data_IF_429828774555
#
_entry.id   IF_429828774555
#
_cell.length_a   1.000
_cell.length_b   1.000
_cell.length_c   1.000
_cell.angle_alpha   90.00
_cell.angle_beta   90.00
_cell.angle_gamma   90.00
#
_symmetry.space_group_name_H-M   'P 1'
#
loop_
_entity.id
_entity.type
_entity.pdbx_description
1 polymer ?
#
# COMPACT_ATOMS: atom_id res chain seq x y z
N UNK A 1 25.49 20.37 2.17
CA UNK A 1 24.00 20.47 0.91
C UNK A 1 22.93 20.65 2.03
N UNK A 2 22.09 21.64 1.83
CA UNK A 2 20.80 22.19 2.29
C UNK A 2 19.96 20.62 2.56
N UNK A 3 19.62 20.04 3.63
CA UNK A 3 18.47 19.06 3.80
C UNK A 3 17.40 20.16 3.70
N UNK A 4 16.74 19.58 1.71
CA UNK A 4 15.41 20.58 1.49
C UNK A 4 14.20 19.21 2.16
N UNK A 5 13.49 19.34 3.54
CA UNK A 5 12.23 19.01 4.09
C UNK A 5 11.43 19.65 3.12
N UNK A 6 10.41 18.36 2.61
CA UNK A 6 9.22 18.57 2.22
C UNK A 6 7.57 18.02 2.89
N UNK A 7 6.86 18.86 2.96
CA UNK A 7 5.86 18.56 3.84
C UNK A 7 5.00 17.55 3.72
N UNK A 8 5.09 17.19 1.86
CA UNK A 8 4.18 15.77 1.43
C UNK A 8 4.94 15.05 0.47
N UNK A 9 4.77 14.19 0.04
CA UNK A 9 5.24 13.12 -0.81
C UNK A 9 5.12 13.79 -2.59
N UNK A 10 3.65 14.97 -2.40
CA UNK A 10 3.35 15.51 -3.73
C UNK A 10 4.69 16.60 -3.94
N UNK A 11 4.94 17.14 -3.02
CA UNK A 11 5.68 18.22 -3.43
C UNK A 11 7.35 18.05 -3.63
N UNK A 12 7.49 17.00 -2.51
CA UNK A 12 8.86 16.19 -2.52
C UNK A 12 9.42 15.56 -4.06
N UNK A 13 7.85 14.99 -5.09
CA UNK A 13 8.05 14.26 -6.45
C UNK A 13 8.44 15.62 -7.17
N UNK A 14 7.61 16.50 -7.08
CA UNK A 14 7.52 18.03 -7.98
C UNK A 14 8.86 18.42 -7.68
N UNK A 15 9.40 19.03 -6.74
CA UNK A 15 10.78 19.76 -6.89
C UNK A 15 12.11 18.69 -7.63
N UNK A 16 11.61 17.12 -7.30
CA UNK A 16 12.90 16.04 -7.72
C UNK A 16 12.78 16.53 -9.17
N UNK A 17 11.89 16.41 -9.73
CA UNK A 17 11.44 16.34 -10.99
C UNK A 17 11.83 17.58 -11.77
N UNK A 18 11.70 18.50 -11.10
CA UNK A 18 12.66 19.98 -11.27
C UNK A 18 13.79 20.00 -11.56
N UNK A 19 14.57 18.73 -10.43
CA UNK A 19 16.18 18.76 -10.38
C UNK A 19 16.64 17.41 -11.56
N UNK A 20 15.42 16.83 -12.53
CA UNK A 20 15.68 16.17 -13.08
C UNK A 20 15.19 14.70 -13.16
N UNK A 21 15.05 14.14 -11.97
CA UNK A 21 14.38 12.91 -11.62
C UNK A 21 13.09 12.53 -12.25
N UNK A 22 12.85 12.61 -13.12
CA UNK A 22 11.92 12.42 -14.22
C UNK A 22 10.98 11.02 -14.55
N UNK A 23 11.92 10.14 -14.13
CA UNK A 23 11.27 8.78 -14.28
C UNK A 23 10.68 8.34 -13.24
N UNK A 24 9.53 7.36 -13.23
CA UNK A 24 9.22 6.30 -12.40
C UNK A 24 9.60 5.16 -12.28
N UNK A 25 9.84 4.96 -11.12
CA UNK A 25 10.46 3.60 -10.80
C UNK A 25 10.07 2.90 -10.04
N UNK A 26 9.59 1.47 -10.39
CA UNK A 26 8.45 0.28 -9.07
C UNK A 26 9.51 -0.47 -8.66
N UNK A 27 9.58 -1.63 -7.82
CA UNK A 27 10.17 -2.54 -7.71
C UNK A 27 9.39 -3.91 -8.61
N UNK A 28 10.55 -4.85 -9.12
CA UNK A 28 9.95 -5.56 -9.94
C UNK A 28 9.40 -6.84 -8.66
N UNK A 29 8.23 -7.39 -9.15
CA UNK A 29 7.54 -8.23 -8.16
C UNK A 29 8.74 -10.23 -8.43
N UNK A 30 9.21 -9.99 -7.43
CA UNK A 30 9.79 -11.70 -7.67
C UNK A 30 10.97 -11.63 -8.46
N UNK A 31 11.69 -10.22 -8.44
CA UNK A 31 12.72 -10.22 -9.40
C UNK A 31 14.05 -9.09 -8.56
N UNK A 32 15.07 -9.26 -9.04
CA UNK A 32 16.58 -8.33 -8.30
C UNK A 32 16.65 -7.62 -8.77
N UNK A 33 15.46 -6.15 -9.25
CA UNK A 33 15.40 -5.53 -9.57
C UNK A 33 14.18 -4.08 -9.71
N UNK A 34 14.43 -3.01 -10.10
CA UNK A 34 13.95 -1.68 -10.30
C UNK A 34 13.63 -1.93 -11.48
N UNK A 35 11.92 -1.26 -12.25
CA UNK A 35 11.59 -1.00 -13.31
C UNK A 35 10.97 0.79 -13.95
N UNK A 36 11.78 0.60 -14.63
CA UNK A 36 10.72 1.91 -15.33
C UNK A 36 9.80 1.53 -16.48
N UNK A 37 8.65 1.49 -16.52
CA UNK A 37 7.94 0.73 -17.30
C UNK A 37 7.68 1.21 -18.66
N UNK A 38 8.08 3.15 -18.55
CA UNK A 38 8.07 3.94 -19.82
C UNK A 38 9.29 3.94 -20.69
N UNK A 39 10.24 3.16 -20.07
CA UNK A 39 11.14 2.91 -21.50
C UNK A 39 11.76 1.59 -21.00
N UNK A 40 11.06 0.38 -20.39
CA UNK A 40 10.90 -0.95 -20.39
C UNK A 40 12.07 -1.30 -19.88
N UNK A 41 12.47 -0.24 -18.75
CA UNK A 41 14.09 -0.60 -18.79
C UNK A 41 13.86 -1.55 -16.98
N UNK A 42 14.85 -2.06 -16.75
CA UNK A 42 15.32 -3.04 -15.36
C UNK A 42 16.49 -3.02 -15.19
N UNK A 43 16.67 -2.03 -13.81
CA UNK A 43 17.94 -1.80 -12.90
C UNK A 43 18.28 -2.57 -12.23
N UNK A 44 18.92 -3.33 -11.92
CA UNK A 44 19.46 -4.42 -10.96
C UNK A 44 20.14 -3.27 -9.67
N UNK A 45 20.20 -4.06 -8.56
CA UNK A 45 20.77 -3.28 -7.37
C UNK A 45 22.30 -2.53 -7.99
N UNK A 46 23.05 -3.18 -8.65
CA UNK A 46 24.13 -2.58 -8.86
C UNK A 46 24.52 -1.21 -10.05
N UNK A 47 23.00 -1.55 -10.92
CA UNK A 47 23.19 -0.51 -12.02
C UNK A 47 22.48 0.71 -11.11
N UNK A 48 22.62 1.21 -10.08
CA UNK A 48 22.01 2.46 -10.07
C UNK A 48 22.18 3.05 -8.30
N UNK A 49 22.36 4.12 -8.36
CA UNK A 49 22.96 4.81 -6.91
C UNK A 49 21.72 5.52 -6.07
N UNK A 50 21.41 5.26 -4.58
CA UNK A 50 20.50 6.23 -4.20
C UNK A 50 20.94 7.69 -3.90
N UNK A 51 20.45 8.55 -4.63
CA UNK A 51 21.15 10.00 -4.78
C UNK A 51 20.75 10.59 -3.37
N UNK A 52 19.34 10.61 -2.76
CA UNK A 52 18.72 11.12 -1.49
C UNK A 52 17.89 10.35 -1.70
N UNK A 53 16.49 10.51 -0.25
CA UNK A 53 15.81 10.04 0.42
C UNK A 53 14.67 11.01 1.36
N UNK A 54 13.53 11.16 1.17
CA UNK A 54 12.93 11.81 2.31
C UNK A 54 11.50 10.86 2.57
N UNK A 55 11.52 10.57 4.04
CA UNK A 55 10.62 10.10 4.58
C UNK A 55 9.68 11.02 4.98
N UNK A 56 8.14 10.99 4.73
CA UNK A 56 6.98 10.77 4.94
C UNK A 56 5.95 10.21 5.65
N UNK A 57 6.11 10.94 7.04
CA UNK A 57 5.23 10.46 8.27
C UNK A 57 3.92 10.79 7.59
N UNK A 58 2.81 10.28 7.16
CA UNK A 58 1.16 10.70 7.73
C UNK A 58 1.44 11.35 8.91
N UNK A 59 0.47 12.34 8.94
CA UNK A 59 0.07 13.55 9.79
C UNK A 59 -0.71 12.87 10.98
N UNK A 60 -0.54 11.77 10.99
CA UNK A 60 -1.27 10.69 12.33
C UNK A 60 -0.24 9.61 12.88
N UNK A 61 0.90 9.12 12.60
CA UNK A 61 1.65 8.11 13.13
C UNK A 61 2.85 8.19 12.63
N UNK A 62 3.79 7.56 13.16
CA UNK A 62 5.49 7.25 12.55
C UNK A 62 5.23 5.89 11.94
N UNK A 63 3.90 5.56 11.72
CA UNK A 63 4.15 3.84 10.93
C UNK A 63 3.75 4.09 9.58
N UNK A 64 3.10 5.51 9.34
CA UNK A 64 2.87 5.49 7.92
C UNK A 64 4.22 6.08 7.09
N UNK A 65 4.72 5.34 6.97
CA UNK A 65 6.38 6.02 6.51
C UNK A 65 6.38 5.79 4.90
N UNK A 66 6.13 6.54 4.23
CA UNK A 66 6.41 6.77 2.87
C UNK A 66 7.36 7.36 2.51
N UNK A 67 8.64 6.63 1.61
CA UNK A 67 9.94 6.83 1.86
C UNK A 67 10.14 7.33 0.28
N UNK A 68 10.49 8.31 -0.39
CA UNK A 68 10.31 9.03 -1.87
C UNK A 68 11.87 8.59 -1.84
N UNK A 69 12.45 7.35 -2.67
CA UNK A 69 13.74 7.60 -2.93
C UNK A 69 14.09 8.38 -4.41
N UNK A 70 15.07 8.98 -4.49
CA UNK A 70 15.53 9.60 -5.55
C UNK A 70 16.68 9.12 -6.22
N UNK A 71 16.95 8.83 -7.28
CA UNK A 71 18.19 7.45 -8.15
C UNK A 71 18.52 7.77 -8.63
N UNK A 72 19.75 7.56 -9.48
CA UNK A 72 20.65 7.78 -10.66
C UNK A 72 20.87 6.44 -11.26
N UNK A 73 21.26 6.43 -11.92
CA UNK A 73 22.09 5.23 -12.59
C UNK A 73 23.40 6.00 -13.85
N UNK A 74 24.35 5.79 -13.57
CA UNK A 74 25.48 6.24 -14.16
C UNK A 74 25.50 5.49 -15.47
N UNK A 75 24.92 4.42 -15.56
CA UNK A 75 25.37 2.99 -17.00
C UNK A 75 24.66 3.52 -17.98
N UNK A 76 23.31 3.77 -17.57
CA UNK A 76 21.58 4.19 -18.19
C UNK A 76 21.72 5.72 -18.35
N UNK A 77 22.36 6.28 -17.98
CA UNK A 77 22.08 7.99 -18.22
C UNK A 77 20.53 8.62 -17.57
N UNK A 78 19.97 7.63 -16.58
CA UNK A 78 19.22 7.93 -16.14
C UNK A 78 18.91 8.11 -14.73
N UNK A 79 17.50 8.97 -14.67
CA UNK A 79 17.53 9.75 -12.91
C UNK A 79 15.79 9.21 -12.92
N UNK A 80 15.27 8.99 -11.48
CA UNK A 80 14.24 8.50 -11.08
C UNK A 80 13.85 8.76 -9.84
N UNK A 81 12.49 8.53 -9.34
CA UNK A 81 12.39 8.49 -8.22
C UNK A 81 11.50 6.67 -7.58
N UNK A 82 11.18 6.39 -6.74
CA UNK A 82 11.19 5.13 -6.25
C UNK A 82 9.90 5.84 -4.87
N UNK A 83 8.76 5.71 -4.67
CA UNK A 83 7.87 5.97 -3.64
C UNK A 83 7.33 4.62 -2.95
N UNK A 84 8.41 4.46 -2.28
CA UNK A 84 7.86 2.71 -1.41
C UNK A 84 7.11 3.62 -0.23
N UNK A 85 5.77 3.33 -0.44
CA UNK A 85 4.87 3.25 0.61
C UNK A 85 5.54 1.73 1.58
N UNK A 86 5.69 1.59 2.72
CA UNK A 86 5.80 0.74 3.78
C UNK A 86 7.86 0.47 3.46
N UNK A 87 8.36 0.46 5.03
CA UNK A 87 9.65 0.30 4.96
C UNK A 87 10.02 -1.15 4.83
N UNK A 88 10.78 -2.02 4.43
CA UNK A 88 11.63 -3.14 4.36
C UNK A 88 10.58 -4.61 4.48
N UNK A 89 9.34 -4.45 3.86
CA UNK A 89 8.58 -5.58 4.73
C UNK A 89 7.66 -5.92 3.29
N UNK A 90 8.21 -6.76 2.36
CA UNK A 90 7.74 -7.33 1.20
C UNK A 90 9.06 -8.47 0.53
N UNK A 91 8.27 -9.65 1.01
CA UNK A 91 9.38 -10.82 0.51
C UNK A 91 9.61 -10.94 -0.99
N UNK A 92 8.64 -10.08 -1.38
CA UNK A 92 9.41 -9.92 -3.17
C UNK A 92 10.24 -9.18 -3.53
N UNK A 93 10.92 -8.62 -2.32
CA UNK A 93 11.73 -8.14 -2.53
C UNK A 93 13.04 -8.73 -2.15
N UNK A 94 14.36 -8.91 -3.31
CA UNK A 94 15.87 -9.51 -2.54
C UNK A 94 16.17 -9.16 -1.30
N UNK A 95 16.96 -9.84 -0.29
CA UNK A 95 17.40 -9.09 0.63
C UNK A 95 18.43 -7.86 0.21
N UNK A 96 19.04 -8.27 -1.10
CA UNK A 96 20.11 -7.60 -1.77
C UNK A 96 19.82 -5.60 -1.98
N UNK A 97 18.25 -6.18 -2.45
CA UNK A 97 17.74 -4.46 -2.94
C UNK A 97 16.83 -3.68 -1.54
N UNK A 98 16.80 -4.78 -0.84
CA UNK A 98 16.53 -4.44 0.84
C UNK A 98 17.56 -3.83 1.56
N UNK A 99 18.48 -4.65 1.54
CA UNK A 99 19.83 -4.08 2.25
C UNK A 99 20.11 -2.79 1.42
N UNK A 100 19.90 -2.58 0.09
CA UNK A 100 20.52 -1.39 -0.34
C UNK A 100 19.79 -0.25 -0.32
N UNK A 101 18.13 -0.55 -0.05
CA UNK A 101 17.56 0.44 0.58
C UNK A 101 17.86 0.70 1.67
N UNK A 102 18.08 -0.06 2.85
CA UNK A 102 18.06 0.37 3.97
C UNK A 102 19.08 1.00 4.45
N UNK A 103 20.42 0.32 3.79
CA UNK A 103 21.57 0.82 4.44
C UNK A 103 21.93 1.89 4.38
N UNK A 104 21.50 3.37 4.18
CA UNK A 104 20.96 4.39 3.96
C UNK A 104 20.06 5.08 4.75
N UNK A 105 19.59 4.09 5.77
CA UNK A 105 18.08 4.36 6.68
C UNK A 105 18.82 4.74 7.82
N UNK A 106 20.17 4.35 8.32
CA UNK A 106 20.34 4.92 9.85
C UNK A 106 19.59 5.78 10.59
N UNK A 107 18.27 5.82 11.18
CA UNK A 107 18.02 6.63 12.20
C UNK A 107 16.75 6.00 12.75
N UNK A 108 16.71 6.58 13.56
CA UNK A 108 15.79 5.39 15.27
C UNK A 108 14.61 5.50 14.77
N UNK A 109 13.94 3.84 14.57
CA UNK A 109 12.76 2.73 15.41
C UNK A 109 12.92 1.79 14.74
N UNK A 110 13.41 0.59 15.54
CA UNK A 110 13.07 -0.44 15.53
C UNK A 110 11.17 -1.18 14.67
N UNK A 111 11.59 -1.60 13.76
CA UNK A 111 9.87 -2.13 13.91
C UNK A 111 9.42 -3.01 14.44
N UNK A 112 7.91 -3.13 14.83
CA UNK A 112 7.80 -4.06 15.77
C UNK A 112 7.81 -5.43 14.72
N UNK A 113 8.10 -6.78 15.01
CA UNK A 113 8.46 -8.04 13.92
C UNK A 113 7.42 -8.58 14.13
N UNK A 114 6.59 -8.43 13.17
CA UNK A 114 5.02 -9.29 12.96
C UNK A 114 5.45 -10.42 12.79
N UNK A 115 4.53 -11.42 12.63
CA UNK A 115 4.36 -12.76 11.72
C UNK A 115 4.24 -12.70 10.58
N UNK A 116 4.68 -13.73 9.84
CA UNK A 116 4.87 -13.84 8.37
C UNK A 116 3.09 -13.98 7.76
N UNK A 117 2.39 -14.54 8.72
CA UNK A 117 0.92 -14.35 8.23
C UNK A 117 0.39 -13.14 8.00
N UNK A 118 0.21 -12.37 9.34
CA UNK A 118 0.32 -11.08 9.10
C UNK A 118 0.69 -10.12 8.70
N UNK A 119 2.29 -10.66 8.04
CA UNK A 119 2.38 -9.61 6.76
C UNK A 119 1.42 -9.76 5.70
N UNK A 120 1.37 -10.93 5.43
CA UNK A 120 0.79 -11.25 3.84
C UNK A 120 -0.95 -10.38 4.24
N UNK A 121 -1.38 -10.47 5.64
CA UNK A 121 -2.69 -9.44 5.31
C UNK A 121 -2.29 -8.02 5.52
N UNK A 122 -1.26 -7.61 6.19
CA UNK A 122 -0.69 -6.44 5.76
C UNK A 122 -0.59 -5.65 4.44
N UNK A 123 0.06 -6.83 3.96
CA UNK A 123 0.06 -6.80 2.35
C UNK A 123 -1.05 -6.41 1.61
N UNK A 124 -2.23 -6.93 1.79
CA UNK A 124 -3.20 -7.12 0.97
C UNK A 124 -4.03 -5.49 1.60
N UNK A 125 -3.54 -5.07 2.64
CA UNK A 125 -3.86 -3.55 2.99
C UNK A 125 -3.61 -2.97 2.15
N UNK A 126 -2.02 -2.99 1.57
CA UNK A 126 -1.95 -1.90 1.30
C UNK A 126 -2.22 -1.72 -0.92
N UNK A 127 -2.72 -2.52 -1.33
CA UNK A 127 -3.67 -2.68 -2.90
C UNK A 127 -4.76 -2.06 -2.26
N UNK A 128 -5.55 -2.21 -1.30
CA UNK A 128 -6.58 -1.32 -0.46
C UNK A 128 -6.20 0.05 -0.45
N UNK A 129 -5.28 0.26 0.13
CA UNK A 129 -5.00 2.13 0.42
C UNK A 129 -4.80 2.18 -1.07
N UNK A 130 -4.15 1.46 -1.72
CA UNK A 130 -4.08 1.99 -3.29
C UNK A 130 -5.02 2.30 -4.12
N UNK A 131 -6.17 1.49 -4.14
CA UNK A 131 -7.77 1.80 -4.13
C UNK A 131 -8.08 3.05 -3.50
N UNK A 132 -8.08 3.21 -2.21
CA UNK A 132 -8.18 4.69 -1.67
C UNK A 132 -7.22 5.92 -2.34
N UNK A 133 -6.29 5.70 -2.43
CA UNK A 133 -5.34 6.77 -3.73
C UNK A 133 -5.77 7.11 -4.98
N UNK A 134 -6.17 5.88 -5.49
CA UNK A 134 -6.58 6.05 -7.31
C UNK A 134 -7.91 6.84 -7.11
N UNK A 135 -8.59 6.82 -5.87
CA UNK A 135 -10.46 7.04 -5.88
C UNK A 135 -10.10 8.72 -5.98
N UNK A 136 -9.40 9.04 -4.35
CA UNK A 136 -9.21 9.82 -4.23
C UNK A 136 -7.96 11.23 -5.57
N UNK A 137 -7.44 10.51 -6.07
CA UNK A 137 -6.61 10.81 -7.72
C UNK A 137 -7.85 10.91 -8.64
N UNK A 138 -8.52 10.43 -8.65
CA UNK A 138 -10.11 10.15 -10.17
C UNK A 138 -10.51 11.52 -9.09
N UNK A 139 -11.25 11.45 -8.54
CA UNK A 139 -12.06 13.01 -8.13
C UNK A 139 -10.96 13.89 -7.92
N UNK A 140 -9.93 14.12 -7.72
CA UNK A 140 -9.31 15.37 -7.76
C UNK A 140 -8.91 15.75 -9.21
N UNK A 141 -8.82 14.92 -10.36
CA UNK A 141 -8.31 14.98 -11.89
C UNK A 141 -9.64 15.46 -12.29
N UNK A 142 -11.14 15.37 -11.62
CA UNK A 142 -12.49 15.60 -11.58
C UNK A 142 -13.22 14.73 -13.05
N UNK A 143 -12.28 13.18 -12.72
CA UNK A 143 -12.78 12.11 -13.74
C UNK A 143 -14.29 12.16 -13.37
N UNK A 144 -14.96 11.23 -14.02
CA UNK A 144 -16.62 11.28 -14.13
C UNK A 144 -16.40 10.10 -13.41
N UNK A 145 -17.48 10.24 -12.18
CA UNK A 145 -17.69 9.27 -10.80
C UNK A 145 -18.29 8.44 -11.06
N UNK A 146 -19.01 7.54 -12.06
CA UNK A 146 -19.59 6.55 -12.47
C UNK A 146 -18.21 5.71 -12.75
N UNK A 147 -16.87 5.94 -13.39
CA UNK A 147 -15.58 5.79 -13.57
C UNK A 147 -15.45 4.78 -12.57
N UNK A 148 -14.80 5.80 -11.55
CA UNK A 148 -14.47 5.82 -10.33
C UNK A 148 -15.62 4.49 -9.37
N UNK A 149 -16.69 4.62 -9.41
CA UNK A 149 -17.61 3.73 -9.12
C UNK A 149 -17.77 2.25 -9.43
N UNK A 150 -17.66 1.97 -10.89
CA UNK A 150 -17.22 0.76 -11.36
C UNK A 150 -15.72 0.54 -11.25
N UNK A 151 -14.76 1.05 -11.05
CA UNK A 151 -13.49 0.29 -10.55
C UNK A 151 -13.81 -0.20 -9.50
N UNK A 152 -14.35 0.97 -7.88
CA UNK A 152 -14.54 0.18 -6.84
C UNK A 152 -15.31 -1.01 -7.03
N UNK A 153 -16.27 -1.35 -7.55
CA UNK A 153 -17.27 -2.36 -7.35
C UNK A 153 -16.50 -3.46 -8.37
N UNK A 154 -15.51 -3.25 -9.04
CA UNK A 154 -14.59 -3.91 -9.94
C UNK A 154 -13.52 -4.74 -8.63
N UNK A 155 -12.95 -3.56 -8.10
CA UNK A 155 -11.49 -4.13 -7.36
C UNK A 155 -12.44 -4.96 -5.70
N UNK A 156 -13.62 -4.94 -5.59
CA UNK A 156 -14.48 -4.74 -4.15
C UNK A 156 -14.93 -6.46 -4.46
N UNK A 157 -15.22 -6.60 -5.77
CA UNK A 157 -15.57 -7.91 -5.86
C UNK A 157 -14.64 -9.35 -6.27
N UNK A 158 -13.11 -8.67 -6.82
CA UNK A 158 -12.06 -9.57 -6.97
C UNK A 158 -10.90 -9.58 -6.27
N UNK A 159 -11.14 -8.67 -5.03
CA UNK A 159 -9.98 -8.48 -4.14
C UNK A 159 -10.43 -8.37 -2.46
N UNK A 160 -11.01 -7.31 -2.47
CA UNK A 160 -11.35 -6.69 -1.07
C UNK A 160 -12.51 -7.39 -0.45
N UNK A 161 -13.56 -8.25 -0.89
CA UNK A 161 -14.47 -9.17 -0.48
C UNK A 161 -13.69 -10.48 0.06
N UNK A 162 -12.75 -11.11 -1.15
CA UNK A 162 -12.19 -12.07 -0.69
C UNK A 162 -11.05 -12.21 0.84
N UNK A 163 -10.43 -11.21 0.67
CA UNK A 163 -9.52 -10.70 1.91
C UNK A 163 -10.21 -10.37 3.59
N UNK A 164 -11.53 -9.79 3.35
CA UNK A 164 -12.64 -9.50 4.59
C UNK A 164 -12.95 -11.19 4.59
N UNK A 165 -13.12 -12.23 4.46
CA UNK A 165 -13.88 -13.05 4.42
C UNK A 165 -12.66 -14.02 5.14
N UNK A 166 -11.15 -13.79 4.58
CA UNK A 166 -9.90 -14.37 4.92
C UNK A 166 -9.68 -13.68 6.18
N UNK A 167 -9.55 -12.78 6.67
CA UNK A 167 -9.27 -12.05 8.32
C UNK A 167 -10.37 -12.86 9.19
N UNK A 168 -11.84 -12.72 8.48
CA UNK A 168 -13.20 -12.42 9.63
C UNK A 168 -12.91 -14.02 10.13
N UNK A 169 -12.16 -15.28 9.11
CA UNK A 169 -12.65 -16.67 8.92
C UNK A 169 -10.85 -17.21 9.44
N UNK A 170 -9.87 -16.39 9.37
CA UNK A 170 -8.27 -16.77 9.42
C UNK A 170 -7.69 -16.09 11.16
N UNK A 171 -8.32 -14.67 10.72
CA UNK A 171 -7.48 -14.01 12.23
C UNK A 171 -8.81 -13.09 13.25
N UNK A 172 -10.03 -12.94 12.36
CA UNK A 172 -10.97 -12.50 14.15
C UNK A 172 -11.38 -13.69 14.47
N UNK A 173 -11.58 -14.45 13.97
CA UNK A 173 -12.04 -16.31 14.94
C UNK A 173 -11.30 -16.64 15.96
N UNK A 174 -10.04 -16.14 15.70
CA UNK A 174 -9.17 -16.36 17.08
C UNK A 174 -9.44 -16.03 18.12
N UNK A 175 -9.87 -14.64 18.07
CA UNK A 175 -9.99 -13.78 19.22
C UNK A 175 -11.46 -14.14 19.85
N UNK A 176 -11.65 -14.46 21.14
CA UNK A 176 -12.77 -14.87 21.77
C UNK A 176 -14.23 -13.70 21.05
N UNK A 177 -15.25 -14.45 21.23
CA UNK A 177 -16.68 -14.09 20.59
C UNK A 177 -16.99 -12.77 21.45
N UNK A 178 -16.64 -12.30 22.80
CA UNK A 178 -17.11 -11.23 23.52
C UNK A 178 -15.80 -10.08 23.06
N UNK A 179 -14.65 -10.10 22.29
CA UNK A 179 -13.65 -9.29 22.20
C UNK A 179 -14.35 -8.05 20.91
N UNK A 180 -13.97 -6.98 22.51
CA UNK A 180 -14.64 -5.94 21.16
C UNK A 180 -13.98 -5.21 20.28
N UNK A 181 -12.41 -5.61 19.75
CA UNK A 181 -12.21 -5.44 18.67
C UNK A 181 -12.43 -6.30 17.63
N UNK A 182 -12.80 -7.68 18.20
CA UNK A 182 -13.60 -8.44 17.07
C UNK A 182 -14.36 -7.70 16.41
N UNK A 183 -15.50 -7.47 17.25
CA UNK A 183 -16.97 -7.13 17.19
C UNK A 183 -17.06 -5.93 16.11
N UNK A 184 -16.02 -4.93 16.14
CA UNK A 184 -16.02 -3.97 16.07
C UNK A 184 -15.32 -4.24 14.20
N UNK A 185 -14.05 -4.58 14.00
CA UNK A 185 -14.08 -5.29 12.85
C UNK A 185 -14.77 -6.10 11.74
N UNK A 186 -15.96 -6.93 12.50
CA UNK A 186 -17.25 -7.11 11.76
C UNK A 186 -18.39 -5.85 11.58
N UNK A 187 -18.30 -5.44 12.12
CA UNK A 187 -18.90 -4.46 12.05
C UNK A 187 -18.45 -2.81 11.39
N UNK A 188 -17.15 -3.23 11.15
CA UNK A 188 -16.73 -2.40 9.84
C UNK A 188 -16.73 -2.66 8.61
N UNK A 189 -16.57 -3.88 8.40
CA UNK A 189 -16.68 -4.72 7.29
C UNK A 189 -18.16 -4.89 6.62
N UNK A 190 -19.07 -5.11 7.43
CA UNK A 190 -20.47 -5.07 7.19
C UNK A 190 -20.55 -3.69 6.68
N UNK A 191 -19.96 -2.37 7.29
CA UNK A 191 -20.49 -1.12 6.88
C UNK A 191 -19.94 -0.86 5.86
N UNK A 192 -18.80 -1.04 5.40
CA UNK A 192 -17.82 -0.75 4.23
C UNK A 192 -19.08 -1.58 3.09
N UNK A 193 -18.80 -3.38 3.17
CA UNK A 193 -19.72 -3.67 2.29
C UNK A 193 -21.69 -2.68 2.06
N UNK A 194 -22.07 -2.21 2.76
CA UNK A 194 -23.14 -1.72 2.64
C UNK A 194 -22.52 -0.23 1.63
N UNK A 195 -21.43 -0.09 1.99
CA UNK A 195 -21.55 1.64 0.73
C UNK A 195 -21.25 0.73 -0.18
N UNK A 196 -21.14 -0.13 -0.30
CA UNK A 196 -20.83 -1.08 -2.29
C UNK A 196 -22.71 -0.82 -2.78
N UNK A 197 -23.82 -1.06 -2.12
CA UNK A 197 -25.20 -1.24 -2.06
C UNK A 197 -25.11 0.76 -2.36
N UNK A 198 -24.64 1.08 -1.94
CA UNK A 198 -24.99 2.82 -1.72
C UNK A 198 -24.29 3.11 -2.65
N UNK A 199 -23.16 2.62 -3.59
CA UNK A 199 -22.87 3.36 -4.27
C UNK A 199 -23.28 2.86 -5.83
N UNK A 200 -23.49 1.71 -6.22
CA UNK A 200 -24.26 0.86 -7.09
C UNK A 200 -25.68 1.66 -7.06
N UNK A 201 -26.39 2.63 -5.99
CA UNK A 201 -27.81 3.24 -6.23
C UNK A 201 -27.10 4.84 -6.68
N UNK A 202 -25.91 5.14 -6.15
CA UNK A 202 -25.65 6.74 -6.43
C UNK A 202 -24.38 6.75 -6.88
N UNK A 203 -23.90 5.97 -8.12
CA UNK A 203 -23.02 5.97 -9.06
C UNK A 203 -22.37 7.25 -9.29
N UNK A 204 -23.18 7.79 -9.34
CA UNK A 204 -22.66 9.27 -10.12
C UNK A 204 -22.38 10.30 -9.05
N UNK A 205 -22.19 10.08 -7.29
CA UNK A 205 -22.01 10.87 -6.19
C UNK A 205 -20.58 10.94 -6.13
N UNK A 206 -19.65 11.61 -6.40
CA UNK A 206 -18.33 11.82 -5.56
C UNK A 206 -18.08 11.99 -4.59
N UNK A 207 -19.06 12.61 -3.54
CA UNK A 207 -18.99 12.93 -1.88
C UNK A 207 -18.99 11.15 -1.46
N UNK A 208 -19.89 10.11 -1.78
CA UNK A 208 -20.10 9.13 -1.72
C UNK A 208 -19.16 8.36 -1.63
N UNK A 209 -18.20 8.46 -2.93
CA UNK A 209 -17.08 7.78 -3.15
C UNK A 209 -16.11 8.41 -2.09
N UNK A 210 -15.76 9.52 -2.14
CA UNK A 210 -15.09 9.80 -1.14
C UNK A 210 -14.88 9.48 0.78
N UNK A 211 -16.57 9.27 0.67
CA UNK A 211 -16.68 8.63 2.16
C UNK A 211 -16.17 7.09 2.14
N UNK A 212 -16.67 6.40 1.10
CA UNK A 212 -16.40 4.81 1.04
C UNK A 212 -14.58 5.40 0.92
N UNK A 213 -13.79 6.16 0.61
CA UNK A 213 -12.13 5.98 0.60
C UNK A 213 -11.87 6.20 2.15
N UNK A 214 -12.33 7.32 2.65
CA UNK A 214 -12.36 7.77 4.22
C UNK A 214 -12.69 6.55 5.24
N UNK A 215 -13.52 5.87 4.82
CA UNK A 215 -13.89 4.69 5.70
C UNK A 215 -13.06 3.61 5.57
N UNK A 216 -12.82 3.09 4.50
CA UNK A 216 -11.76 2.31 3.91
C UNK A 216 -10.48 2.40 4.83
N UNK A 217 -10.00 3.69 4.43
CA UNK A 217 -8.60 4.08 5.05
C UNK A 217 -8.40 3.96 6.89
N UNK A 218 -9.65 4.42 6.92
CA UNK A 218 -9.47 4.31 8.73
C UNK A 218 -10.00 2.90 9.15
N UNK A 219 -10.40 2.06 8.53
CA UNK A 219 -10.72 0.75 9.23
C UNK A 219 -9.09 0.11 8.98
N UNK A 220 -8.36 0.10 7.63
CA UNK A 220 -6.96 -0.61 7.60
C UNK A 220 -6.17 0.05 8.66
N UNK A 221 -6.37 1.62 9.19
CA UNK A 221 -5.70 1.77 9.87
C UNK A 221 -5.67 1.82 11.62
N UNK A 222 -7.38 1.00 11.95
CA UNK A 222 -7.81 0.32 12.84
C UNK A 222 -7.10 -0.84 13.05
N UNK A 223 -7.22 -1.80 12.06
CA UNK A 223 -6.58 -2.87 12.11
C UNK A 223 -5.12 -3.31 11.94
N UNK A 224 -4.42 -2.46 11.10
CA UNK A 224 -3.03 -2.44 11.20
C UNK A 224 -2.05 -1.76 12.69
N UNK A 225 -3.10 -0.70 13.24
CA UNK A 225 -2.22 0.05 14.49
C UNK A 225 -2.61 -0.82 15.92
N UNK A 226 -4.15 -1.11 16.07
CA UNK A 226 -5.27 -1.89 16.99
C UNK A 226 -5.09 -3.26 17.10
N UNK A 227 -5.86 -3.71 16.13
CA UNK A 227 -5.97 -5.23 16.27
C UNK A 227 -5.20 -5.87 15.81
N UNK A 228 -4.34 -6.09 15.06
CA UNK A 228 -3.19 -6.97 14.46
C UNK A 228 -2.11 -7.09 15.73
N UNK A 229 -1.89 -5.52 16.23
CA UNK A 229 -0.89 -5.55 17.30
C UNK A 229 -1.60 -6.20 18.62
N UNK A 230 -2.89 -6.16 18.97
CA UNK A 230 -3.75 -7.28 20.14
C UNK A 230 -4.05 -9.02 19.82
N UNK A 231 -3.91 -9.09 18.37
CA UNK A 231 -3.84 -10.50 17.76
C UNK A 231 -2.66 -11.08 18.17
N UNK A 232 -1.55 -10.49 17.82
CA UNK A 232 0.01 -10.69 18.15
C UNK A 232 0.27 -11.06 19.84
N UNK A 233 -0.63 -10.23 20.71
CA UNK A 233 -0.10 -10.50 22.13
C UNK A 233 -0.97 -11.52 22.76
N UNK A 234 -2.29 -12.01 22.14
CA UNK A 234 -3.15 -13.08 22.02
C UNK A 234 -2.76 -14.00 21.81
N UNK A 235 -2.32 -14.17 20.82
CA UNK A 235 -1.67 -15.97 19.81
C UNK A 235 -0.31 -16.41 20.44
N UNK A 236 -0.62 -17.37 20.37
CA UNK A 236 0.34 -18.46 20.99
C UNK A 236 1.32 -18.59 19.57
N UNK A 237 1.93 -19.14 19.89
CA UNK A 237 3.44 -19.81 19.04
C UNK A 237 3.12 -20.86 17.31
N UNK A 238 1.67 -22.07 18.10
CA UNK A 238 1.41 -22.97 17.32
C UNK A 238 0.25 -22.00 16.40
N UNK A 239 -0.54 -21.37 16.88
CA UNK A 239 -1.50 -20.50 16.08
C UNK A 239 -1.07 -19.57 15.35
N UNK A 240 0.39 -19.10 15.63
CA UNK A 240 1.12 -17.93 14.31
C UNK A 240 1.19 -19.12 13.48
N UNK A 241 2.27 -20.37 13.55
CA UNK A 241 2.55 -21.07 12.57
C UNK A 241 1.62 -21.95 11.82
N UNK A 242 0.75 -22.13 12.35
CA UNK A 242 -0.82 -22.33 11.73
C UNK A 242 -0.93 -21.47 10.41
N UNK A 243 -1.36 -20.09 10.96
CA UNK A 243 -1.61 -19.01 9.98
C UNK A 243 -0.24 -19.19 8.91
N UNK A 244 0.82 -19.22 9.22
CA UNK A 244 1.92 -18.93 8.40
C UNK A 244 1.31 -20.36 7.03
N UNK A 245 1.32 -21.55 7.37
CA UNK A 245 1.30 -22.30 6.51
C UNK A 245 0.18 -22.57 5.54
N UNK A 246 -0.97 -22.08 6.22
CA UNK A 246 -2.54 -21.97 5.41
C UNK A 246 -3.04 -20.68 4.52
N UNK A 247 -2.44 -19.83 4.79
CA UNK A 247 -3.28 -18.26 3.82
C UNK A 247 -2.18 -18.23 2.48
N UNK A 248 -3.08 -18.07 1.65
CA UNK A 248 -2.60 -18.19 0.08
C UNK A 248 -2.04 -16.45 -0.39
N UNK A 249 -1.49 -16.52 -1.32
CA UNK A 249 -0.83 -15.03 -1.49
C UNK A 249 -1.47 -14.74 -2.66
N UNK A 250 -1.91 -13.39 -2.57
CA UNK A 250 -2.10 -12.72 -3.83
C UNK A 250 -1.50 -13.15 -5.06
N UNK A 251 -2.05 -13.18 -5.96
CA UNK A 251 -1.63 -13.13 -7.50
C UNK A 251 -1.92 -12.30 -8.36
N UNK A 252 -0.64 -11.31 -8.78
CA UNK A 252 -0.80 -10.84 -9.82
C UNK A 252 -1.40 -9.38 -9.50
N UNK A 253 -1.06 -8.32 -10.69
CA UNK A 253 -1.77 -6.58 -10.18
C UNK A 253 -3.03 -6.70 -10.80
N UNK A 254 -4.14 -6.86 -9.96
CA UNK A 254 -5.51 -6.73 -10.69
C UNK A 254 -5.80 -5.13 -11.31
N UNK A 255 -5.14 -4.62 -11.57
CA UNK A 255 -5.09 -3.58 -12.14
C UNK A 255 -4.55 -3.77 -13.44
N UNK A 256 -4.49 -5.02 -14.17
CA UNK A 256 -4.05 -5.73 -15.88
C UNK A 256 -5.20 -6.01 -16.17
N UNK A 257 -6.37 -6.29 -15.39
CA UNK A 257 -7.60 -6.91 -15.58
C UNK A 257 -8.28 -5.92 -15.69
N UNK A 258 -8.16 -4.27 -15.69
CA UNK A 258 -8.83 -3.06 -15.64
C UNK A 258 -8.68 -2.39 -17.00
N UNK A 259 -9.70 -2.23 -17.83
CA UNK A 259 -9.42 -1.13 -18.69
C UNK A 259 -9.49 0.29 -18.85
N UNK A 260 -9.70 0.68 -17.47
CA UNK A 260 -10.42 2.51 -17.57
C UNK A 260 -9.58 2.41 -16.50
N UNK A 261 -7.83 2.58 -17.02
CA UNK A 261 -7.16 3.30 -15.54
C UNK A 261 -7.17 4.81 -15.80
N UNK A 262 -7.91 5.54 -15.02
CA UNK A 262 -8.11 7.15 -14.93
C UNK A 262 -7.78 7.76 -14.08
N UNK A 263 -6.46 6.85 -13.44
CA UNK A 263 -5.78 7.47 -12.88
C UNK A 263 -4.09 7.61 -13.29
N UNK A 264 -4.20 7.36 -14.41
CA UNK A 264 -2.61 7.50 -14.71
C UNK A 264 -2.70 9.04 -15.06
N UNK A 265 -1.65 9.66 -15.17
CA UNK A 265 -0.92 11.08 -15.95
C UNK A 265 -0.62 11.44 -17.24
N UNK A 266 -1.83 11.97 -17.61
CA UNK A 266 -1.54 12.31 -19.39
C UNK A 266 -0.76 13.95 -19.22
#
# INVERSE_FOLDING_TARGET
MQIKNYDTVTEALAALNERGYTHDFSVADGEDCIVCHKHQLKLSPDDFSIDEFYRFEGQSDPGDEMIVYALSSDKFKIKGTIVNAFGIYSDDISDTLIEKLSVKMKGTTTPIKRSKALIQFSREHHFALLLVWKIRQGLRKSIQPLRISNYIQFYFDNELNAHFKNEEKELFSLLPENDPLRHQAFLEHENIQAFLSRIQKDNNNPVLLSEFADTLERHIRFEERTLFGHLQNCLSAEEIKFLEENHQSRQGDIDDNWNDHFWVIN
#
